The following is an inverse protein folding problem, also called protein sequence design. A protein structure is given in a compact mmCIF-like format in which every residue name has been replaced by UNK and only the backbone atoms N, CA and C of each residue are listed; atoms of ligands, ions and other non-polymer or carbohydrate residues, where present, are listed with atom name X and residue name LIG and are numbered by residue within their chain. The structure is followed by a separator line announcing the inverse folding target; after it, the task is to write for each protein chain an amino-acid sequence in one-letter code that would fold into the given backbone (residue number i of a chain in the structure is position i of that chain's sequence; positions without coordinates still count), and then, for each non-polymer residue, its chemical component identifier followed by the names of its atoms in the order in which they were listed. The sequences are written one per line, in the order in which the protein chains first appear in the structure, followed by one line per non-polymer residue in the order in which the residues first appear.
data_IF_592074469670
#
_entry.id   IF_592074469670
#
_cell.length_a   1.000
_cell.length_b   1.000
_cell.length_c   1.000
_cell.angle_alpha   90.00
_cell.angle_beta   90.00
_cell.angle_gamma   90.00
#
_symmetry.space_group_name_H-M   'P 1'
#
loop_
_entity.id
_entity.type
_entity.pdbx_description
1 polymer ?
#
# COMPACT_ATOMS: atom_id res chain seq x y z
N UNK A 1 31.48 -6.74 3.02
CA UNK A 1 30.41 -6.76 2.03
C UNK A 1 31.26 -5.40 1.55
N UNK A 2 31.62 -5.31 -0.01
CA UNK A 2 32.06 -3.95 -0.31
C UNK A 2 30.32 -3.07 -1.07
N UNK A 3 30.88 -2.20 -0.90
CA UNK A 3 29.55 -1.14 -1.00
C UNK A 3 29.36 -1.35 -2.52
N UNK A 4 30.19 -1.81 -3.51
CA UNK A 4 29.81 -2.29 -4.87
C UNK A 4 28.90 -3.51 -4.81
N UNK A 5 29.21 -4.68 -3.81
CA UNK A 5 28.44 -5.71 -3.97
C UNK A 5 26.85 -5.53 -3.75
N UNK A 6 26.91 -4.73 -2.70
CA UNK A 6 25.48 -4.17 -2.16
C UNK A 6 24.87 -3.30 -3.34
N UNK A 7 25.65 -2.54 -3.85
CA UNK A 7 25.23 -1.98 -5.25
C UNK A 7 24.36 -2.69 -5.93
N UNK A 8 25.61 -3.72 -6.83
CA UNK A 8 24.57 -4.61 -7.73
C UNK A 8 23.43 -5.56 -7.29
N UNK A 9 23.81 -6.10 -5.74
CA UNK A 9 22.44 -6.75 -5.47
C UNK A 9 21.50 -5.83 -5.41
N UNK A 10 21.72 -4.89 -4.95
CA UNK A 10 19.88 -4.10 -5.09
C UNK A 10 19.02 -3.72 -6.03
N UNK A 11 20.62 -3.09 -7.33
CA UNK A 11 20.30 -2.60 -8.41
C UNK A 11 19.51 -3.69 -9.12
N UNK A 12 19.99 -4.93 -9.45
CA UNK A 12 19.24 -6.42 -10.28
C UNK A 12 17.77 -6.53 -9.91
N UNK A 13 16.80 -6.24 -8.74
CA UNK A 13 15.58 -6.44 -8.92
C UNK A 13 14.86 -5.26 -9.60
N UNK A 14 15.55 -4.36 -9.26
CA UNK A 14 14.77 -2.99 -9.44
C UNK A 14 15.06 -2.97 -11.38
N UNK A 15 16.48 -3.44 -11.76
CA UNK A 15 16.29 -3.65 -13.57
C UNK A 15 15.67 -4.73 -13.90
N UNK A 16 15.71 -5.65 -13.24
CA UNK A 16 14.32 -6.37 -13.66
C UNK A 16 13.26 -6.31 -13.95
N UNK A 17 12.59 -5.19 -13.23
CA UNK A 17 11.24 -4.59 -13.09
C UNK A 17 11.27 -3.59 -14.31
N UNK A 18 12.19 -2.90 -14.17
CA UNK A 18 12.15 -1.98 -15.31
C UNK A 18 12.31 -2.67 -16.71
N UNK A 19 13.03 -3.47 -16.93
CA UNK A 19 12.67 -4.22 -18.23
C UNK A 19 11.77 -4.69 -18.44
N UNK A 20 11.06 -5.41 -17.72
CA UNK A 20 9.74 -5.95 -18.05
C UNK A 20 8.41 -4.90 -18.20
N UNK A 21 8.72 -3.48 -17.55
CA UNK A 21 8.27 -2.32 -17.97
C UNK A 21 8.44 -1.75 -19.33
N UNK A 22 9.51 -2.07 -19.66
CA UNK A 22 9.42 -1.73 -21.18
C UNK A 22 9.05 -2.46 -21.89
N UNK A 23 9.07 -3.73 -21.76
CA UNK A 23 8.16 -5.02 -22.69
C UNK A 23 7.01 -4.20 -22.62
N UNK A 24 6.28 -3.93 -21.65
CA UNK A 24 4.90 -3.67 -21.58
C UNK A 24 4.62 -2.50 -22.16
N UNK A 25 5.62 -1.59 -22.38
CA UNK A 25 5.99 0.01 -23.20
C UNK A 25 5.91 -0.59 -24.28
N UNK A 26 6.49 -1.65 -25.17
CA UNK A 26 6.39 -2.43 -26.04
C UNK A 26 5.09 -2.20 -26.59
N UNK A 27 4.69 -3.15 -26.02
CA UNK A 27 3.38 -3.90 -26.04
C UNK A 27 2.41 -3.05 -26.49
N UNK A 28 2.23 -1.61 -25.96
CA UNK A 28 0.87 -0.57 -25.85
C UNK A 28 1.86 0.24 -26.90
N UNK A 29 2.60 0.34 -27.74
CA UNK A 29 3.23 0.78 -28.81
C UNK A 29 1.70 0.70 -29.81
N UNK A 30 1.26 2.00 -30.58
CA UNK A 30 0.65 2.05 -31.49
C UNK A 30 0.53 0.86 -32.52
N UNK A 31 1.56 0.70 -33.06
CA UNK A 31 1.85 -0.36 -34.25
C UNK A 31 1.72 -1.69 -33.82
N UNK A 32 1.88 -2.00 -32.50
CA UNK A 32 2.19 -3.36 -32.07
C UNK A 32 0.41 -3.41 -31.46
N UNK A 33 -0.03 -2.75 -30.50
CA UNK A 33 -1.58 -3.14 -30.38
C UNK A 33 -2.07 -4.25 -29.45
N UNK A 34 -0.84 -4.80 -28.66
CA UNK A 34 -1.59 -6.19 -28.04
C UNK A 34 -1.89 -5.46 -27.02
N UNK A 35 -1.25 -4.55 -25.90
CA UNK A 35 -1.55 -4.26 -24.46
C UNK A 35 -2.74 -2.83 -24.76
N UNK A 36 -4.00 -3.09 -25.42
CA UNK A 36 -4.87 -2.44 -25.59
C UNK A 36 -5.27 -1.38 -24.00
N UNK A 37 -5.46 -0.67 -23.99
CA UNK A 37 -6.68 -0.05 -23.06
C UNK A 37 -7.77 -1.46 -22.20
N UNK A 38 -8.28 -2.00 -23.09
CA UNK A 38 -9.33 -3.26 -23.26
C UNK A 38 -8.66 -4.39 -22.70
N UNK A 39 -7.84 -4.37 -22.81
CA UNK A 39 -6.35 -6.04 -22.87
C UNK A 39 -5.90 -5.90 -21.21
N UNK A 40 -5.54 -4.07 -21.23
CA UNK A 40 -4.60 -4.24 -19.58
C UNK A 40 -6.00 -3.79 -18.38
N UNK A 41 -7.44 -3.73 -18.96
CA UNK A 41 -8.34 -3.93 -17.94
C UNK A 41 -9.06 -5.37 -17.64
N UNK A 42 -8.59 -5.82 -18.52
CA UNK A 42 -8.87 -7.59 -18.38
C UNK A 42 -8.16 -8.36 -17.72
N UNK A 43 -6.17 -7.82 -18.11
CA UNK A 43 -5.13 -8.22 -17.16
C UNK A 43 -5.41 -7.84 -15.56
N UNK A 44 -5.47 -7.00 -15.75
CA UNK A 44 -5.68 -5.90 -14.44
C UNK A 44 -6.78 -6.51 -13.41
N UNK A 45 -7.91 -7.04 -14.03
CA UNK A 45 -9.06 -8.10 -13.07
C UNK A 45 -8.68 -9.22 -12.88
N UNK A 46 -7.50 -9.95 -13.69
CA UNK A 46 -6.79 -11.56 -13.10
C UNK A 46 -5.93 -10.96 -12.31
N UNK A 47 -5.07 -9.72 -12.23
CA UNK A 47 -4.35 -9.95 -11.21
C UNK A 47 -4.97 -9.82 -9.87
N UNK A 48 -5.99 -8.87 -9.64
CA UNK A 48 -6.88 -8.57 -8.59
C UNK A 48 -7.71 -9.68 -7.88
N UNK A 49 -8.37 -10.54 -8.71
CA UNK A 49 -9.39 -11.73 -8.05
C UNK A 49 -8.60 -13.04 -8.07
N UNK A 50 -7.31 -13.37 -9.19
CA UNK A 50 -6.61 -14.76 -9.29
C UNK A 50 -5.15 -14.13 -8.83
N UNK A 51 -4.54 -13.69 -9.76
CA UNK A 51 -2.75 -13.66 -9.54
C UNK A 51 -2.26 -13.15 -7.80
N UNK A 52 -2.94 -11.91 -7.58
CA UNK A 52 -2.54 -11.40 -6.58
C UNK A 52 -3.25 -11.89 -5.22
N UNK A 53 -4.71 -12.32 -4.88
CA UNK A 53 -4.51 -13.49 -3.71
C UNK A 53 -3.90 -14.57 -3.87
N UNK A 54 -3.69 -15.19 -4.89
CA UNK A 54 -2.54 -16.49 -4.72
C UNK A 54 -1.38 -15.82 -4.15
N UNK A 55 -0.48 -14.83 -4.73
CA UNK A 55 0.78 -14.70 -4.18
C UNK A 55 0.28 -14.26 -2.86
N UNK A 56 -0.66 -13.61 -2.26
CA UNK A 56 -0.85 -13.21 -0.75
C UNK A 56 -0.90 -14.59 -0.01
N UNK A 57 -1.39 -15.75 -0.23
CA UNK A 57 -1.72 -16.31 0.44
C UNK A 57 -0.59 -17.82 0.38
N UNK A 58 0.21 -17.70 -0.88
CA UNK A 58 1.37 -18.63 -0.76
C UNK A 58 2.14 -18.06 0.29
N UNK A 59 2.53 -16.89 -0.01
CA UNK A 59 3.85 -16.63 0.81
C UNK A 59 3.59 -16.59 2.07
N UNK A 60 1.99 -16.75 2.49
CA UNK A 60 2.00 -16.67 4.17
C UNK A 60 1.89 -17.94 4.72
N UNK A 61 0.93 -19.10 3.66
CA UNK A 61 1.47 -20.07 3.84
C UNK A 61 2.40 -21.14 4.26
N UNK A 62 3.33 -20.27 3.56
CA UNK A 62 4.79 -21.28 3.11
C UNK A 62 5.36 -20.56 4.10
N UNK A 63 5.42 -19.56 5.10
CA UNK A 63 6.11 -19.01 5.91
C UNK A 63 5.78 -19.75 7.25
N UNK A 64 7.15 -21.18 7.43
CA UNK A 64 7.48 -21.73 8.48
C UNK A 64 8.94 -20.65 9.36
N UNK A 65 7.83 -19.87 10.13
CA UNK A 65 8.50 -19.36 11.28
C UNK A 65 9.05 -20.66 12.66
N UNK A 66 10.03 -21.00 13.03
CA UNK A 66 10.35 -21.80 14.02
C UNK A 66 9.78 -21.12 15.92
N UNK A 67 10.06 -19.65 15.75
CA UNK A 67 9.96 -18.72 16.91
C UNK A 67 8.19 -18.31 16.76
N UNK A 68 7.31 -19.07 16.02
CA UNK A 68 5.57 -18.52 16.04
C UNK A 68 5.29 -17.13 15.53
N UNK A 69 4.54 -17.25 14.86
CA UNK A 69 4.15 -16.41 14.34
C UNK A 69 3.37 -14.53 15.91
N UNK A 70 2.82 -15.30 16.80
CA UNK A 70 2.71 -14.12 17.90
C UNK A 70 4.63 -13.25 19.10
N UNK A 71 5.67 -14.27 18.29
CA UNK A 71 6.54 -13.77 18.58
C UNK A 71 7.01 -12.14 17.32
N UNK A 72 6.70 -12.15 16.38
CA UNK A 72 6.68 -10.96 15.19
C UNK A 72 5.28 -10.58 15.14
N UNK A 73 4.62 -10.04 16.75
CA UNK A 73 3.98 -8.73 16.84
C UNK A 73 3.67 -7.33 16.41
N UNK A 74 5.34 -7.25 16.04
CA UNK A 74 5.62 -5.87 15.95
C UNK A 74 5.42 -5.30 14.96
N UNK A 75 5.89 -6.38 13.40
CA UNK A 75 5.64 -6.66 12.35
C UNK A 75 4.53 -5.44 11.78
N UNK A 76 3.32 -6.04 12.50
CA UNK A 76 2.12 -5.38 12.28
C UNK A 76 2.08 -3.95 12.79
N UNK A 77 2.43 -3.64 13.85
CA UNK A 77 2.51 -2.26 14.57
C UNK A 77 3.53 -1.13 13.82
N UNK A 78 4.45 -1.98 13.58
CA UNK A 78 5.63 -1.14 12.76
C UNK A 78 4.94 -0.77 10.53
N UNK A 79 4.67 -1.75 10.76
CA UNK A 79 3.40 -1.39 9.63
C UNK A 79 2.44 -0.02 9.40
N UNK A 80 1.65 -0.32 10.33
CA UNK A 80 0.87 0.51 10.93
C UNK A 80 1.08 1.77 10.99
N UNK A 81 2.14 1.70 12.31
CA UNK A 81 2.83 3.18 11.56
C UNK A 81 3.65 3.78 10.55
N UNK A 82 4.14 3.19 9.72
CA UNK A 82 4.58 3.37 7.96
C UNK A 82 3.69 3.97 7.81
N UNK A 83 2.20 3.24 7.36
CA UNK A 83 0.75 3.80 7.32
C UNK A 83 0.34 5.06 7.72
N UNK A 84 0.34 5.22 9.11
CA UNK A 84 0.21 6.56 9.54
C UNK A 84 1.12 7.66 9.07
N UNK A 85 2.47 7.68 9.26
CA UNK A 85 3.25 8.35 9.02
C UNK A 85 3.69 8.68 7.60
N UNK A 86 3.12 8.24 6.66
CA UNK A 86 3.29 8.27 5.18
C UNK A 86 2.23 9.03 4.90
N UNK A 87 1.30 8.91 5.10
CA UNK A 87 -0.15 9.25 5.15
C UNK A 87 -0.09 10.63 5.12
N UNK A 88 0.53 11.27 6.32
CA UNK A 88 0.56 12.18 7.51
C UNK A 88 1.45 13.36 6.71
N UNK A 89 2.82 12.93 6.22
CA UNK A 89 3.51 13.10 5.18
C UNK A 89 2.92 13.49 3.54
N UNK A 90 1.86 12.26 2.88
CA UNK A 90 1.48 12.66 1.83
C UNK A 90 0.73 13.97 2.02
N UNK A 91 -0.41 13.82 3.04
CA UNK A 91 -1.36 14.74 3.28
C UNK A 91 -0.77 16.46 3.21
N UNK A 92 0.74 16.60 4.36
CA UNK A 92 1.37 17.68 3.95
C UNK A 92 1.92 18.15 2.52
N UNK A 93 2.54 16.95 1.75
CA UNK A 93 2.83 17.04 0.64
C UNK A 93 1.72 18.07 -0.06
N UNK A 94 0.56 17.31 -0.40
CA UNK A 94 -0.47 17.93 -1.19
C UNK A 94 -0.85 19.17 -0.89
N UNK A 95 -0.72 19.59 0.50
CA UNK A 95 -0.94 20.90 0.80
C UNK A 95 0.25 21.90 -0.25
N UNK A 96 1.39 21.59 0.16
CA UNK A 96 2.38 22.50 0.31
C UNK A 96 2.79 22.15 -0.99
N UNK A 97 2.40 21.16 -2.50
CA UNK A 97 2.37 21.46 -3.40
C UNK A 97 1.41 21.49 -4.57
N UNK A 98 0.30 22.02 -3.32
CA UNK A 98 -0.83 22.15 -3.71
C UNK A 98 -1.90 21.78 -5.28
N UNK A 99 -1.48 20.35 -5.16
CA UNK A 99 -1.35 19.14 -5.78
C UNK A 99 -3.00 19.39 -6.26
N UNK A 100 -3.68 18.97 -7.52
CA UNK A 100 -5.39 18.62 -8.33
C UNK A 100 -5.91 17.40 -6.88
N UNK A 101 -7.37 18.03 -6.89
CA UNK A 101 -7.96 17.31 -6.05
C UNK A 101 -7.77 15.44 -6.55
N UNK A 102 -8.33 15.54 -7.42
CA UNK A 102 -8.32 14.08 -7.84
C UNK A 102 -6.90 13.30 -7.65
N UNK A 103 -5.70 14.14 -8.01
CA UNK A 103 -4.60 12.94 -7.17
C UNK A 103 -4.20 12.83 -5.87
N UNK A 104 -4.89 13.69 -5.12
CA UNK A 104 -5.05 13.56 -3.47
C UNK A 104 -4.75 12.12 -3.21
N UNK A 105 -5.37 11.26 -3.14
CA UNK A 105 -5.85 9.85 -2.90
C UNK A 105 -4.63 9.28 -3.50
N UNK A 106 -3.97 9.63 -4.55
CA UNK A 106 -3.09 8.58 -4.85
C UNK A 106 -1.57 9.27 -4.79
N UNK A 107 -1.94 10.45 -4.21
CA UNK A 107 -0.13 10.87 -3.64
C UNK A 107 -0.24 10.47 -2.32
N UNK A 108 -1.22 10.02 -0.92
CA UNK A 108 -1.26 9.99 -0.25
C UNK A 108 -1.00 8.53 -0.18
N UNK A 109 -1.49 7.71 -1.14
CA UNK A 109 -1.10 6.32 -1.47
C UNK A 109 -0.22 5.84 -1.55
N UNK A 110 0.69 6.41 -2.54
CA UNK A 110 1.77 6.49 -2.80
C UNK A 110 2.96 6.80 -1.60
N UNK A 111 2.36 7.56 -0.65
CA UNK A 111 3.49 8.03 0.47
C UNK A 111 3.36 6.69 1.71
N UNK A 112 1.99 6.56 1.71
CA UNK A 112 1.58 5.46 2.40
C UNK A 112 2.25 3.61 2.54
N UNK A 113 1.60 3.65 1.36
CA UNK A 113 1.51 2.25 1.04
C UNK A 113 3.01 1.62 0.20
N UNK A 114 3.99 1.05 0.90
CA UNK A 114 5.21 0.43 0.00
C UNK A 114 5.40 -0.54 -0.06
N UNK A 115 6.16 -0.61 -0.73
CA UNK A 115 6.70 -2.23 -1.63
C UNK A 115 6.92 -3.21 -0.62
N UNK A 116 6.51 -3.90 0.32
CA UNK A 116 6.96 -4.51 1.58
C UNK A 116 6.71 -6.12 1.20
N UNK A 117 6.33 -6.99 0.04
CA UNK A 117 6.97 -8.15 -0.32
C UNK A 117 7.75 -8.25 -1.30
N UNK A 118 7.19 -7.59 -2.80
CA UNK A 118 7.92 -8.20 -3.64
C UNK A 118 9.87 -7.56 -3.76
N UNK A 119 9.61 -6.45 -3.12
CA UNK A 119 11.64 -6.14 -3.59
C UNK A 119 12.29 -6.74 -1.86
N UNK A 120 11.67 -7.13 -0.85
CA UNK A 120 12.16 -7.78 -0.32
C UNK A 120 11.95 -8.79 -0.13
N UNK A 121 11.20 -9.59 -0.42
CA UNK A 121 11.43 -11.42 -1.08
C UNK A 121 12.76 -11.73 -1.86
N UNK A 122 12.98 -10.28 -2.72
CA UNK A 122 14.44 -10.74 -3.39
C UNK A 122 15.58 -10.20 -3.02
N UNK A 123 15.88 -9.37 -2.15
CA UNK A 123 16.87 -8.42 -1.66
C UNK A 123 16.94 -9.48 -0.30
N UNK A 124 16.38 -10.19 0.79
CA UNK A 124 16.78 -10.93 1.89
C UNK A 124 17.71 -11.94 1.45
N UNK A 125 17.18 -12.94 0.61
CA UNK A 125 17.72 -14.32 0.57
C UNK A 125 19.08 -13.84 -0.44
N UNK A 126 19.35 -12.62 -1.32
CA UNK A 126 20.40 -12.05 -2.37
C UNK A 126 21.44 -11.75 -0.93
N UNK A 127 20.96 -10.69 0.54
CA UNK A 127 21.99 -10.29 1.37
C UNK A 127 22.54 -11.59 1.95
N UNK A 128 21.13 -12.41 2.89
CA UNK A 128 21.68 -13.86 3.36
C UNK A 128 22.57 -14.68 2.35
N UNK A 129 22.85 -14.64 1.06
CA UNK A 129 23.58 -15.44 0.56
C UNK A 129 25.04 -14.87 0.53
N UNK A 130 25.13 -13.84 0.71
CA UNK A 130 26.82 -13.06 1.01
C UNK A 130 27.48 -14.24 1.70
N UNK A 131 28.88 -13.98 1.76
CA UNK A 131 29.80 -14.50 2.73
C UNK A 131 30.15 -14.29 3.60
N UNK A 132 29.65 -12.53 3.47
CA UNK A 132 30.20 -11.99 4.65
C UNK A 132 28.41 -11.05 5.39
N UNK A 133 27.90 -11.96 4.88
CA UNK A 133 26.50 -11.56 5.79
C UNK A 133 26.55 -11.05 7.48
N UNK A 134 26.14 -10.16 7.75
CA UNK A 134 25.74 -10.13 9.66
C UNK A 134 25.01 -10.59 10.29
N UNK A 135 23.91 -11.62 9.48
CA UNK A 135 23.02 -12.51 10.08
C UNK A 135 23.16 -13.63 10.08
N UNK A 136 24.27 -14.00 10.38
CA UNK A 136 24.64 -15.78 10.54
C UNK A 136 24.49 -16.21 9.58
N UNK A 137 24.37 -17.83 9.66
CA UNK A 137 24.36 -19.33 8.66
C UNK A 137 23.55 -18.60 7.20
N UNK A 138 23.75 -18.50 6.08
CA UNK A 138 23.19 -18.52 4.47
C UNK A 138 21.95 -19.06 4.87
N UNK A 139 21.56 -20.12 5.19
CA UNK A 139 20.49 -21.17 4.94
C UNK A 139 20.06 -20.42 6.25
N UNK A 140 19.99 -20.41 7.37
CA UNK A 140 19.12 -19.96 8.43
C UNK A 140 18.28 -18.60 8.28
N UNK A 141 19.39 -17.61 7.80
CA UNK A 141 19.29 -16.29 7.66
C UNK A 141 17.81 -16.28 6.77
N UNK A 142 18.39 -17.17 5.16
CA UNK A 142 17.27 -16.78 4.39
C UNK A 142 16.06 -17.49 5.11
N UNK A 143 15.96 -18.34 5.74
CA UNK A 143 14.53 -19.37 6.11
C UNK A 143 13.79 -18.60 6.73
N UNK A 144 14.76 -17.30 7.69
CA UNK A 144 13.74 -16.78 8.81
C UNK A 144 13.10 -15.01 7.98
N UNK A 145 14.32 -14.68 7.18
CA UNK A 145 14.14 -13.69 6.56
C UNK A 145 12.81 -13.54 5.65
N UNK A 146 12.79 -14.45 5.16
CA UNK A 146 11.58 -14.84 4.49
C UNK A 146 10.32 -15.50 5.13
N UNK A 147 10.25 -15.71 6.01
CA UNK A 147 9.02 -15.85 7.16
C UNK A 147 8.74 -14.28 7.35
N UNK A 148 9.67 -13.26 7.90
CA UNK A 148 9.42 -12.10 8.41
C UNK A 148 8.80 -11.57 7.22
N UNK A 149 9.57 -11.09 5.51
CA UNK A 149 8.85 -10.59 4.80
C UNK A 149 7.76 -10.95 4.14
N UNK A 150 7.77 -12.57 4.49
CA UNK A 150 6.03 -13.17 4.02
C UNK A 150 5.44 -12.24 4.81
N UNK A 151 5.28 -12.41 6.14
CA UNK A 151 4.39 -11.77 6.89
C UNK A 151 4.39 -10.29 6.81
N UNK A 152 5.37 -9.65 6.52
CA UNK A 152 4.89 -8.54 6.22
C UNK A 152 4.30 -8.30 5.10
N UNK A 153 4.45 -8.78 4.05
CA UNK A 153 3.54 -8.71 2.68
C UNK A 153 2.06 -8.92 3.04
N UNK A 154 1.93 -9.97 3.52
CA UNK A 154 0.42 -10.24 3.73
C UNK A 154 -0.33 -9.14 4.53
N UNK A 155 0.08 -8.93 6.06
CA UNK A 155 0.05 -7.54 6.88
C UNK A 155 -0.29 -6.27 5.59
N UNK A 156 1.09 -6.07 4.90
CA UNK A 156 0.89 -4.87 4.19
C UNK A 156 -0.41 -4.91 3.25
N UNK A 157 -0.36 -6.42 2.30
CA UNK A 157 -1.78 -6.07 1.37
C UNK A 157 -3.06 -5.85 2.35
N UNK A 158 -3.15 -6.34 3.23
CA UNK A 158 -4.43 -6.22 4.17
C UNK A 158 -4.35 -4.43 4.06
N UNK A 159 -3.29 -3.80 4.56
CA UNK A 159 -3.07 -2.09 4.70
C UNK A 159 -3.22 -1.68 3.24
N UNK A 160 -3.11 -1.96 2.45
CA UNK A 160 -2.90 -1.24 0.77
C UNK A 160 -4.37 -1.43 0.31
N UNK A 161 -5.06 -2.96 0.74
CA UNK A 161 -6.35 -3.16 0.14
C UNK A 161 -7.53 -2.52 0.84
N UNK A 162 -6.93 -2.20 1.83
CA UNK A 162 -8.35 -1.49 3.08
C UNK A 162 -7.88 -0.54 2.94
N UNK A 163 -7.10 0.54 3.82
CA UNK A 163 -6.93 1.42 3.54
C UNK A 163 -6.64 2.75 2.64
N UNK A 164 -5.35 1.64 1.66
CA UNK A 164 -5.03 2.91 0.93
C UNK A 164 -5.60 3.08 -0.67
N UNK A 165 -6.38 1.73 -0.51
CA UNK A 165 -7.81 1.48 -1.24
C UNK A 165 -9.02 2.62 -1.11
N UNK A 166 -9.54 2.94 0.43
CA UNK A 166 -10.23 3.89 0.79
C UNK A 166 -10.24 4.99 0.37
N UNK A 167 -8.66 5.28 0.78
CA UNK A 167 -8.25 6.58 -0.05
C UNK A 167 -8.40 7.03 -0.83
N UNK A 168 -7.99 6.69 -2.03
CA UNK A 168 -7.93 6.51 -3.11
C UNK A 168 -9.47 6.42 -4.00
N UNK A 169 -10.59 5.70 -3.60
CA UNK A 169 -11.63 5.75 -3.49
C UNK A 169 -12.58 7.07 -2.79
N UNK A 170 -12.10 7.17 -2.03
CA UNK A 170 -12.89 8.92 -1.41
C UNK A 170 -12.26 9.77 -1.82
N UNK A 171 -11.25 9.78 -2.45
CA UNK A 171 -10.73 11.43 -3.48
C UNK A 171 -11.70 11.42 -4.55
N UNK A 172 -11.39 10.11 -5.34
CA UNK A 172 -11.77 10.03 -6.75
C UNK A 172 -13.69 10.24 -6.90
N UNK A 173 -14.62 9.52 -5.86
CA UNK A 173 -15.94 9.89 -5.99
C UNK A 173 -16.56 11.18 -5.69
N UNK A 174 -15.36 12.17 -4.82
CA UNK A 174 -15.77 13.81 -4.64
C UNK A 174 -15.11 14.84 -5.70
N UNK A 175 -14.74 14.02 -6.55
CA UNK A 175 -14.25 15.05 -7.89
C UNK A 175 -15.40 14.75 -8.65
N UNK A 176 -15.91 13.62 -8.96
CA UNK A 176 -17.04 12.74 -10.08
C UNK A 176 -18.54 14.27 -9.49
N UNK A 177 -18.09 14.26 -8.02
CA UNK A 177 -19.52 15.19 -7.58
C UNK A 177 -19.60 16.34 -7.95
N UNK A 178 -17.94 16.83 -7.80
CA UNK A 178 -17.58 17.93 -7.80
C UNK A 178 -18.11 18.90 -9.44
N UNK A 179 -17.31 17.99 -10.43
CA UNK A 179 -17.52 18.15 -12.02
C UNK A 179 -18.93 17.72 -12.36
N UNK A 180 -20.27 17.15 -11.93
CA UNK A 180 -21.61 16.74 -11.88
C UNK A 180 -22.40 17.53 -11.38
N UNK A 181 -22.11 18.63 -10.25
CA UNK A 181 -22.75 20.12 -9.52
C UNK A 181 -22.51 20.72 -10.78
N UNK A 182 -20.97 20.92 -10.87
CA UNK A 182 -20.44 22.43 -11.98
C UNK A 182 -21.43 22.18 -13.57
N UNK A 183 -21.28 20.65 -13.86
CA UNK A 183 -22.00 20.55 -15.11
C UNK A 183 -23.46 21.08 -15.21
N UNK A 184 -24.08 20.31 -13.78
CA UNK A 184 -25.68 21.29 -14.03
C UNK A 184 -25.82 22.51 -13.97
N UNK A 185 -24.72 23.33 -13.00
CA UNK A 185 -24.97 24.40 -12.66
C UNK A 185 -24.37 25.32 -14.46
N UNK A 186 -23.69 25.06 -15.11
CA UNK A 186 -23.16 25.48 -16.62
C UNK A 186 -24.40 25.38 -17.54
N UNK A 187 -25.26 24.32 -17.17
CA UNK A 187 -26.08 23.41 -18.35
C UNK A 187 -27.47 24.70 -18.00
N UNK A 188 -27.51 24.86 -17.02
CA UNK A 188 -28.33 25.84 -16.19
C UNK A 188 -28.39 27.58 -16.59
N UNK A 189 -27.03 27.92 -16.80
CA UNK A 189 -26.76 29.08 -17.08
C UNK A 189 -26.59 29.32 -18.80
N UNK A 190 -26.94 28.31 -19.30
CA UNK A 190 -27.26 27.94 -20.79
C UNK A 190 -28.89 28.37 -21.46
N UNK A 191 -29.66 27.96 -20.40
CA UNK A 191 -31.24 27.74 -20.74
C UNK A 191 -31.67 29.33 -20.05
N UNK A 192 -32.30 30.24 -20.57
CA UNK A 192 -33.14 31.17 -20.25
C UNK A 192 -33.06 32.04 -18.53
N UNK A 193 -32.71 32.91 -18.96
CA UNK A 193 -33.24 34.18 -18.07
C UNK A 193 -34.59 33.85 -17.37
N UNK A 194 -34.24 33.90 -16.22
CA UNK A 194 -35.28 33.60 -14.81
C UNK A 194 -35.06 34.28 -13.55
N UNK A 195 -35.16 34.91 -13.59
CA UNK A 195 -34.85 35.75 -11.76
C UNK A 195 -35.25 34.70 -10.61
N UNK A 196 -36.04 33.82 -10.78
CA UNK A 196 -37.08 33.10 -9.80
C UNK A 196 -36.49 32.01 -9.36
N UNK A 197 -35.29 31.52 -10.23
CA UNK A 197 -34.61 29.95 -9.63
C UNK A 197 -33.06 30.48 -8.55
N UNK A 198 -32.98 31.42 -8.91
CA UNK A 198 -31.44 32.12 -8.02
C UNK A 198 -31.69 32.18 -6.48
N UNK A 199 -33.18 32.70 -5.83
CA UNK A 199 -33.17 32.78 -4.91
C UNK A 199 -33.74 31.28 -3.81
N UNK A 200 -34.60 30.34 -4.83
CA UNK A 200 -34.52 28.81 -4.37
C UNK A 200 -33.10 28.11 -4.16
N UNK A 201 -31.93 28.39 -4.94
CA UNK A 201 -31.18 27.60 -4.76
C UNK A 201 -30.33 27.74 -3.33
N UNK A 202 -30.34 29.61 -3.11
CA UNK A 202 -29.36 30.41 -1.74
C UNK A 202 -30.71 29.87 -0.85
N UNK A 203 -31.72 29.64 -0.33
CA UNK A 203 -32.47 29.33 0.62
C UNK A 203 -32.09 28.02 1.03
N UNK A 204 -31.61 26.92 -0.09
CA UNK A 204 -30.94 25.71 -0.11
C UNK A 204 -29.55 25.47 0.81
N UNK A 205 -28.65 26.66 0.59
CA UNK A 205 -27.32 26.61 0.57
C UNK A 205 -27.40 27.61 2.52
N UNK A 206 -28.19 27.76 3.01
CA UNK A 206 -28.25 28.79 4.25
C UNK A 206 -28.81 27.43 5.37
N UNK A 207 -27.85 27.21 6.15
CA UNK A 207 -28.21 26.46 7.60
C UNK A 207 -29.53 27.97 8.08
N UNK A 208 -31.18 26.85 8.68
CA UNK A 208 -31.92 27.73 8.83
C UNK A 208 -31.85 27.89 10.57
N UNK A 209 -31.66 29.42 10.64
CA UNK A 209 -31.45 29.53 11.95
C UNK A 209 -32.77 30.42 12.42
N UNK A 210 -33.86 29.59 12.46
CA UNK A 210 -35.02 30.32 13.12
C UNK A 210 -35.57 29.49 13.58
N UNK A 211 -36.51 29.43 14.75
CA UNK A 211 -37.14 28.74 15.20
C UNK A 211 -37.31 29.48 17.05
N UNK A 212 -37.82 30.62 17.53
CA UNK A 212 -38.34 31.21 18.34
C UNK A 212 -39.29 29.79 18.99
N UNK A 213 -39.21 29.11 20.03
CA UNK A 213 -40.30 29.30 20.68
C UNK A 213 -39.55 29.29 22.57
N UNK A 214 -40.48 29.90 23.15
CA UNK A 214 -40.46 30.36 24.95
C UNK A 214 -40.03 29.11 25.81
N UNK A 215 -39.56 29.64 26.74
CA UNK A 215 -39.40 29.27 28.46
C UNK A 215 -40.32 28.21 28.29
N UNK A 216 -39.46 27.00 29.63
CA UNK A 216 -39.47 26.67 30.64
C UNK A 216 -38.61 26.67 31.37
N UNK A 217 -38.35 26.74 32.59
CA UNK A 217 -37.62 26.53 33.58
C UNK A 217 -38.20 24.76 34.41
N UNK A 218 -37.25 24.47 34.31
CA UNK A 218 -36.95 23.12 35.71
C UNK A 218 -35.80 22.47 35.99
N UNK A 219 -35.23 22.69 36.67
CA UNK A 219 -34.27 22.37 37.54
C UNK A 219 -34.30 20.66 37.30
N UNK A 220 -33.03 19.92 37.00
CA UNK A 220 -32.77 18.68 37.46
C UNK A 220 -31.12 18.55 37.17
N UNK A 221 -30.00 19.33 37.86
CA UNK A 221 -28.95 18.27 37.99
C UNK A 221 -29.17 16.31 37.98
N UNK A 222 -28.96 16.26 36.90
CA UNK A 222 -28.28 14.50 36.83
C UNK A 222 -27.07 14.59 36.48
N UNK A 223 -26.18 14.48 37.20
CA UNK A 223 -24.64 13.83 36.71
C UNK A 223 -24.83 12.30 36.41
N UNK A 224 -25.17 12.61 35.14
CA UNK A 224 -24.33 11.16 34.40
C UNK A 224 -23.06 10.67 34.44
N UNK A 225 -22.99 9.86 35.57
CA UNK A 225 -21.56 9.11 35.31
C UNK A 225 -21.35 8.62 33.69
N UNK A 226 -21.19 9.27 32.78
CA UNK A 226 -21.36 8.17 31.51
C UNK A 226 -19.91 7.30 31.50
N UNK A 227 -20.20 5.96 31.67
CA UNK A 227 -19.25 4.80 32.02
C UNK A 227 -18.20 4.65 31.25
N UNK A 228 -16.70 4.75 31.07
CA UNK A 228 -15.99 4.49 30.14
C UNK A 228 -16.09 4.06 29.28
N UNK A 229 -16.62 2.53 29.29
CA UNK A 229 -16.84 1.45 28.67
C UNK A 229 -17.82 1.78 27.40
N UNK A 230 -19.03 2.33 27.54
CA UNK A 230 -19.99 3.23 26.95
C UNK A 230 -19.43 4.10 25.82
N UNK A 231 -18.53 4.83 26.50
CA UNK A 231 -17.80 5.81 25.15
C UNK A 231 -17.10 5.28 24.36
N UNK A 232 -16.39 4.40 24.99
CA UNK A 232 -15.68 3.30 23.54
C UNK A 232 -16.08 2.40 22.94
N UNK A 233 -17.38 2.16 23.41
CA UNK A 233 -18.49 0.59 22.65
C UNK A 233 -19.05 2.19 21.64
N UNK A 234 -19.31 3.07 21.83
CA UNK A 234 -19.99 3.97 21.03
C UNK A 234 -19.32 4.29 19.94
N UNK A 235 -18.00 4.66 20.35
CA UNK A 235 -16.71 5.05 19.23
C UNK A 235 -16.50 3.89 18.68
N UNK A 236 -16.41 2.74 19.29
CA UNK A 236 -15.50 1.36 18.44
C UNK A 236 -17.77 1.11 17.31
N UNK A 237 -18.70 1.14 18.00
CA UNK A 237 -19.89 1.26 16.59
C UNK A 237 -19.29 2.41 15.88
N UNK A 238 -19.35 3.29 15.92
CA UNK A 238 -18.88 4.61 15.25
C UNK A 238 -17.77 3.69 14.11
N UNK A 239 -16.75 3.66 14.82
CA UNK A 239 -15.54 3.30 14.00
C UNK A 239 -15.98 1.77 13.07
N UNK A 240 -16.24 0.72 13.42
CA UNK A 240 -17.18 -0.13 12.84
C UNK A 240 -18.00 0.01 11.60
N UNK A 241 -18.88 1.38 11.83
CA UNK A 241 -19.87 1.54 10.74
C UNK A 241 -19.14 2.47 9.79
N UNK A 242 -17.86 3.58 9.90
CA UNK A 242 -17.14 4.07 9.23
C UNK A 242 -16.23 2.94 8.64
N UNK A 243 -15.85 1.99 9.26
CA UNK A 243 -15.40 0.79 8.46
C UNK A 243 -16.42 0.17 7.57
N UNK A 244 -16.53 0.68 5.94
CA UNK A 244 -17.41 -0.21 5.28
C UNK A 244 -16.62 -1.55 5.39
N UNK A 245 -17.55 -2.96 5.96
CA UNK A 245 -16.75 -4.25 5.90
C UNK A 245 -16.56 -4.55 4.71
N UNK A 246 -17.14 -4.16 3.78
CA UNK A 246 -17.05 -4.62 2.07
C UNK A 246 -15.60 -4.33 1.04
N UNK A 247 -15.02 -3.42 1.92
CA UNK A 247 -13.91 -2.35 1.57
C UNK A 247 -12.75 -3.97 2.21
N UNK A 248 -12.72 -4.56 3.52
CA UNK A 248 -12.09 -5.46 4.04
C UNK A 248 -12.31 -6.80 3.79
N UNK A 249 -13.64 -6.98 2.81
CA UNK A 249 -13.68 -8.62 2.15
C UNK A 249 -13.22 -8.26 0.67
N UNK A 250 -12.11 -7.83 0.30
CA UNK A 250 -11.58 -7.82 -1.03
C UNK A 250 -11.08 -9.21 -1.43
N UNK A 251 -10.68 -9.78 -2.66
CA UNK A 251 -10.08 -10.90 -2.52
C UNK A 251 -8.52 -11.26 -2.35
N UNK A 252 -7.68 -10.09 -2.30
CA UNK A 252 -6.28 -10.12 -1.72
C UNK A 252 -6.60 -10.16 0.10
N UNK A 253 -7.15 -9.45 0.33
CA UNK A 253 -7.46 -9.22 2.07
C UNK A 253 -7.95 -10.81 2.40
N UNK A 254 -8.79 -11.15 2.22
CA UNK A 254 -9.41 -12.50 2.36
C UNK A 254 -8.60 -13.57 2.03
N UNK A 255 -7.51 -13.95 1.28
CA UNK A 255 -6.59 -14.73 0.92
C UNK A 255 -5.62 -14.60 1.52
N UNK A 256 -5.31 -13.41 2.44
CA UNK A 256 -4.22 -13.16 3.67
C UNK A 256 -4.81 -13.67 4.57
N UNK A 257 -5.86 -13.04 5.29
CA UNK A 257 -6.69 -13.66 6.34
C UNK A 257 -6.63 -15.67 6.30
N UNK A 258 -7.40 -15.97 4.99
CA UNK A 258 -7.08 -17.34 4.90
C UNK A 258 -5.87 -18.28 5.51
N UNK A 259 -4.78 -17.51 4.19
CA UNK A 259 -3.07 -17.60 4.65
C UNK A 259 -2.12 -17.55 6.03
N UNK A 260 -3.40 -16.68 6.74
CA UNK A 260 -2.61 -16.61 8.43
C UNK A 260 -3.31 -18.11 8.88
N UNK A 261 -4.99 -18.45 8.96
CA UNK A 261 -5.52 -19.19 9.37
C UNK A 261 -4.71 -20.56 9.31
N UNK A 262 -4.64 -20.82 8.28
CA UNK A 262 -3.63 -22.12 7.99
C UNK A 262 -2.59 -22.21 8.46
N UNK A 263 -1.51 -21.20 7.75
CA UNK A 263 -0.32 -21.29 8.36
C UNK A 263 -0.38 -21.21 9.99
N UNK A 264 -1.64 -20.72 10.84
CA UNK A 264 -1.22 -20.48 12.69
C UNK A 264 -1.56 -21.83 12.81
N UNK A 265 -2.23 -23.10 12.26
CA UNK A 265 -3.20 -24.35 12.51
C UNK A 265 -1.70 -25.29 11.83
N UNK A 266 -0.67 -25.92 12.61
CA UNK A 266 0.48 -26.57 12.11
C UNK A 266 0.11 -27.72 11.68
N UNK A 267 -1.11 -28.69 11.70
CA UNK A 267 -1.78 -29.93 10.95
C UNK A 267 -2.04 -29.41 9.95
N UNK A 268 -2.90 -28.06 9.51
CA UNK A 268 -3.42 -28.19 8.07
C UNK A 268 -2.06 -27.03 7.15
N UNK A 269 -1.41 -26.91 8.10
CA UNK A 269 -0.06 -26.13 7.44
C UNK A 269 0.44 -27.21 6.65
N UNK A 270 0.82 -28.46 7.86
CA UNK A 270 1.70 -29.98 7.34
C UNK A 270 0.98 -30.51 6.36
N UNK A 271 0.11 -30.33 5.83
CA UNK A 271 -1.22 -31.41 4.86
C UNK A 271 -0.48 -30.61 3.35
N UNK A 272 -0.13 -29.05 3.73
CA UNK A 272 -0.45 -28.48 2.71
C UNK A 272 1.22 -28.52 1.78
N UNK A 273 1.98 -27.79 2.93
CA UNK A 273 3.96 -27.40 2.79
C UNK A 273 4.44 -28.72 3.42
N UNK A 274 5.20 -29.10 2.72
CA UNK A 274 6.74 -29.89 2.55
C UNK A 274 6.51 -30.93 1.26
N UNK A 275 7.49 -31.44 1.40
CA UNK A 275 7.55 -32.59 0.16
C UNK A 275 6.75 -33.73 0.45
N UNK A 276 6.34 -34.28 1.73
CA UNK A 276 5.16 -35.29 1.61
C UNK A 276 4.10 -35.04 2.04
N UNK A 277 3.77 -33.72 1.91
CA UNK A 277 2.45 -33.05 2.20
C UNK A 277 1.37 -33.82 0.66
N UNK A 278 0.19 -34.34 1.33
CA UNK A 278 -0.94 -34.96 0.92
C UNK A 278 -1.28 -33.92 -0.61
N UNK A 279 -1.55 -32.75 0.02
CA UNK A 279 -1.99 -31.27 -0.82
C UNK A 279 -1.18 -30.32 -0.78
N UNK A 280 0.24 -30.53 -1.73
CA UNK A 280 0.94 -30.07 -2.14
C UNK A 280 0.97 -29.60 -3.27
N UNK A 281 0.53 -30.69 -4.24
CA UNK A 281 -0.27 -29.94 -5.77
C UNK A 281 -0.94 -28.85 -5.55
N UNK A 282 -1.95 -28.27 -4.73
CA UNK A 282 -2.75 -27.24 -4.53
C UNK A 282 -1.61 -26.17 -3.81
N UNK A 283 -0.86 -25.99 -2.87
CA UNK A 283 -0.03 -25.05 -2.70
C UNK A 283 0.54 -25.08 -3.94
N UNK A 284 1.50 -25.67 -4.69
CA UNK A 284 2.11 -25.46 -5.58
C UNK A 284 1.54 -24.96 -6.60
N UNK A 285 -0.02 -25.13 -7.01
CA UNK A 285 -0.87 -24.40 -7.57
C UNK A 285 -1.17 -22.91 -7.59
N UNK A 286 -0.84 -22.75 -6.47
CA UNK A 286 -1.37 -21.19 -5.78
C UNK A 286 0.01 -20.46 -5.81
N UNK A 287 1.26 -21.44 -5.43
CA UNK A 287 2.40 -20.66 -6.01
C UNK A 287 2.71 -20.14 -7.21
N UNK A 288 2.29 -20.95 -8.55
CA UNK A 288 1.99 -20.52 -9.61
C UNK A 288 1.42 -19.26 -10.28
N UNK A 289 0.15 -19.65 -9.67
CA UNK A 289 -0.85 -18.46 -9.79
C UNK A 289 0.02 -17.11 -9.31
N UNK A 290 0.60 -16.90 -8.30
CA UNK A 290 0.96 -16.23 -7.51
C UNK A 290 1.84 -15.48 -8.52
N UNK A 291 3.34 -16.43 -8.38
CA UNK A 291 3.86 -15.82 -9.54
C UNK A 291 3.84 -15.01 -10.54
N UNK A 292 2.55 -15.08 -11.54
CA UNK A 292 1.87 -14.56 -12.54
C UNK A 292 1.64 -12.69 -12.39
N UNK A 293 1.60 -12.83 -11.18
CA UNK A 293 0.80 -11.42 -10.30
C UNK A 293 2.39 -10.07 -10.61
N UNK A 294 3.55 -10.01 -10.19
CA UNK A 294 4.51 -8.95 -10.04
C UNK A 294 4.81 -9.21 -11.96
N UNK A 295 4.55 -10.13 -12.58
CA UNK A 295 5.00 -9.59 -14.12
C UNK A 295 3.78 -9.10 -14.79
N UNK A 296 2.44 -9.44 -14.66
CA UNK A 296 1.30 -8.88 -14.70
C UNK A 296 1.34 -7.51 -14.41
N UNK A 297 1.72 -7.03 -13.17
CA UNK A 297 1.09 -5.36 -12.72
C UNK A 297 2.65 -4.38 -12.92
N UNK A 298 3.08 -5.41 -13.22
CA UNK A 298 4.61 -4.33 -14.22
C UNK A 298 4.78 -4.52 -15.86
N UNK A 299 3.94 -4.98 -16.55
CA UNK A 299 3.78 -5.13 -17.80
C UNK A 299 2.32 -3.82 -18.08
N UNK A 300 1.73 -4.14 -17.01
CA UNK A 300 0.57 -2.90 -16.91
C UNK A 300 1.11 -1.76 -16.98
N UNK A 301 1.88 -1.39 -15.76
CA UNK A 301 2.62 -0.22 -15.55
C UNK A 301 3.53 0.86 -16.60
N UNK A 302 3.99 -0.78 -17.22
CA UNK A 302 5.00 -0.29 -18.49
C UNK A 302 3.67 0.13 -19.56
N UNK A 303 3.03 -0.31 -19.92
CA UNK A 303 1.94 -0.21 -20.90
C UNK A 303 1.29 1.55 -20.75
N UNK A 304 1.10 1.14 -19.51
CA UNK A 304 0.15 3.25 -18.67
C UNK A 304 1.30 4.10 -19.49
N UNK A 305 2.57 3.80 -18.47
CA UNK A 305 4.04 4.87 -18.90
C UNK A 305 3.86 5.68 -20.41
N UNK A 306 3.53 4.95 -21.79
CA UNK A 306 3.34 5.58 -22.90
C UNK A 306 2.87 6.57 -23.24
N UNK A 307 1.35 6.70 -22.53
CA UNK A 307 0.52 7.38 -22.10
C UNK A 307 0.73 8.94 -20.75
N UNK A 308 1.42 8.41 -20.04
CA UNK A 308 2.26 9.24 -18.87
C UNK A 308 3.24 10.45 -19.55
N UNK A 309 3.91 10.08 -20.34
CA UNK A 309 4.98 10.97 -20.89
C UNK A 309 4.14 11.89 -22.04
N UNK A 310 3.18 11.53 -22.58
CA UNK A 310 2.37 12.35 -23.64
C UNK A 310 1.35 13.24 -22.43
N UNK A 311 1.22 13.09 -22.04
CA UNK A 311 -0.50 13.81 -20.92
C UNK A 311 -0.18 13.99 -19.50
N UNK A 312 0.72 13.39 -18.59
CA UNK A 312 0.97 13.77 -17.19
C UNK A 312 0.77 14.66 -16.65
N UNK A 313 -0.43 15.23 -15.53
CA UNK A 313 -0.17 16.30 -15.44
C UNK A 313 0.30 16.31 -13.87
N UNK A 314 1.24 15.50 -13.61
CA UNK A 314 2.08 15.20 -12.10
C UNK A 314 3.02 16.32 -12.76
N UNK A 315 3.22 17.18 -11.80
CA UNK A 315 3.86 18.30 -11.54
C UNK A 315 5.30 17.66 -10.62
N UNK A 316 7.06 17.64 -11.30
CA UNK A 316 8.26 17.66 -10.77
C UNK A 316 8.26 17.50 -9.77
N UNK A 317 7.80 18.59 -8.92
CA UNK A 317 7.95 18.93 -7.26
C UNK A 317 7.18 17.92 -6.57
N UNK A 318 5.76 17.84 -7.42
CA UNK A 318 4.83 16.61 -6.19
C UNK A 318 5.49 15.02 -6.54
N UNK A 319 6.04 14.54 -7.57
CA UNK A 319 7.31 13.76 -8.15
C UNK A 319 8.38 13.61 -6.83
N UNK A 320 9.04 14.37 -6.82
CA UNK A 320 10.34 14.44 -6.06
C UNK A 320 9.60 14.53 -4.52
N UNK A 321 8.99 15.29 -4.18
CA UNK A 321 7.93 15.07 -2.41
C UNK A 321 7.82 13.66 -2.26
N UNK A 322 7.54 12.79 -3.44
CA UNK A 322 6.96 12.12 -2.90
C UNK A 322 8.19 10.79 -3.17
N UNK A 323 9.10 11.08 -3.55
CA UNK A 323 10.65 10.22 -3.87
C UNK A 323 11.11 10.55 -2.00
N UNK A 324 11.44 12.00 -1.71
CA UNK A 324 12.09 12.49 -0.37
C UNK A 324 11.35 12.11 0.92
N UNK A 325 9.98 11.75 0.31
CA UNK A 325 9.21 10.85 1.63
C UNK A 325 9.05 9.77 1.72
N UNK A 326 9.45 8.74 0.72
CA UNK A 326 9.48 7.26 0.58
C UNK A 326 11.04 7.03 1.22
N UNK A 327 12.48 7.78 0.08
CA UNK A 327 13.61 7.25 1.07
C UNK A 327 14.31 8.12 1.91
N UNK A 328 13.85 9.46 1.96
CA UNK A 328 14.38 10.22 3.09
C UNK A 328 13.56 10.03 4.55
N UNK A 329 12.47 10.32 4.76
CA UNK A 329 11.14 10.93 5.87
C UNK A 329 11.06 9.33 6.45
N UNK A 330 10.68 8.54 5.53
CA UNK A 330 10.37 6.94 5.88
C UNK A 330 10.94 6.55 6.35
N UNK A 331 12.28 6.46 5.85
CA UNK A 331 13.69 5.34 6.27
C UNK A 331 14.18 6.18 7.87
N UNK A 332 14.34 7.14 7.82
CA UNK A 332 14.67 8.10 9.26
C UNK A 332 13.60 7.78 10.25
N UNK A 333 12.76 7.76 10.27
CA UNK A 333 11.71 7.52 11.15
C UNK A 333 11.72 6.04 11.57
N UNK A 334 11.85 5.35 10.36
CA UNK A 334 12.28 3.95 10.74
C UNK A 334 13.04 3.47 11.59
N UNK A 335 14.61 4.29 11.51
CA UNK A 335 15.38 3.88 12.72
C UNK A 335 14.90 4.69 13.93
N UNK A 336 14.53 5.70 13.82
CA UNK A 336 13.93 5.97 15.27
C UNK A 336 12.98 5.09 15.87
N UNK A 337 11.54 4.66 15.61
CA UNK A 337 11.07 3.98 15.61
C UNK A 337 11.56 2.90 16.22
N UNK A 338 12.86 2.18 15.39
CA UNK A 338 13.23 0.39 16.09
C UNK A 338 14.26 0.82 17.37
N UNK A 339 15.00 1.83 16.85
CA UNK A 339 15.68 2.74 18.60
C UNK A 339 15.02 2.73 19.59
N UNK A 340 13.46 3.24 19.59
CA UNK A 340 12.60 3.76 20.92
C UNK A 340 12.23 1.97 21.40
N UNK A 341 11.69 1.14 19.50
CA UNK A 341 11.21 0.38 20.78
C UNK A 341 12.49 -1.19 21.17
N UNK A 342 13.92 -0.83 20.63
CA UNK A 342 14.75 -1.57 21.18
C UNK A 342 15.03 -1.11 22.21
N UNK A 343 15.34 -0.01 22.98
CA UNK A 343 15.34 0.70 24.36
C UNK A 343 14.66 0.71 25.14
N UNK A 344 13.16 0.30 24.69
CA UNK A 344 11.84 0.01 25.76
C UNK A 344 11.89 -1.68 25.36
N UNK A 345 12.90 -2.45 25.19
CA UNK A 345 12.70 -3.64 25.38
C UNK A 345 11.51 -4.67 24.38
N UNK A 346 11.04 -3.74 23.82
CA UNK A 346 9.27 -3.94 23.36
C UNK A 346 9.72 -4.96 21.51
N UNK A 347 11.04 -4.87 21.20
CA UNK A 347 11.72 -5.79 20.42
C UNK A 347 12.67 -6.63 20.20
N UNK A 348 12.71 -8.11 20.49
CA UNK A 348 14.05 -8.56 20.78
C UNK A 348 15.62 -8.50 20.13
N UNK A 349 16.56 -9.02 20.39
CA UNK A 349 17.52 -9.10 19.91
C UNK A 349 17.87 -9.22 18.69
N UNK A 350 16.95 -10.10 18.04
CA UNK A 350 17.58 -10.31 16.41
C UNK A 350 18.02 -9.36 15.32
N UNK A 351 19.03 -8.79 15.44
CA UNK A 351 19.71 -8.52 14.05
C UNK A 351 18.67 -8.46 12.55
N UNK A 352 18.32 -9.44 12.29
CA UNK A 352 17.88 -9.44 10.63
C UNK A 352 16.56 -9.39 10.97
N UNK A 353 15.68 -9.74 12.04
CA UNK A 353 14.27 -9.20 12.18
C UNK A 353 14.25 -7.42 12.04
N UNK A 354 14.71 -6.54 12.50
CA UNK A 354 15.10 -5.50 12.86
C UNK A 354 15.77 -4.76 11.29
N UNK A 355 16.41 -5.50 11.07
CA UNK A 355 16.07 -5.00 9.58
C UNK A 355 15.64 -5.17 8.80
N UNK A 356 14.46 -6.26 8.64
CA UNK A 356 13.45 -6.76 7.16
C UNK A 356 12.49 -5.09 7.94
N UNK A 357 12.42 -4.76 9.35
CA UNK A 357 11.34 -4.20 10.24
C UNK A 357 11.74 -2.57 9.16
N UNK A 358 13.01 -2.27 8.98
CA UNK A 358 14.04 -1.01 8.87
C UNK A 358 13.58 -0.80 6.97
N UNK A 359 13.87 -1.91 6.59
CA UNK A 359 13.70 -2.22 5.20
C UNK A 359 12.07 -1.54 4.74
N UNK A 360 10.94 -2.13 5.26
CA UNK A 360 10.04 -1.39 5.05
C UNK A 360 9.79 0.02 5.14
N UNK A 361 10.45 0.90 6.10
CA UNK A 361 10.36 2.04 5.62
C UNK A 361 10.74 2.82 4.60
N UNK A 362 11.75 2.05 3.91
CA UNK A 362 13.05 2.47 2.56
C UNK A 362 12.59 1.62 1.12
N UNK A 363 11.51 1.33 1.31
CA UNK A 363 10.90 0.41 0.10
C UNK A 363 10.26 1.36 -0.92
N UNK A 364 10.15 1.47 -2.18
CA UNK A 364 9.35 2.24 -3.02
C UNK A 364 7.83 1.59 -2.85
N UNK A 365 6.93 2.75 -3.38
CA UNK A 365 5.18 2.70 -3.46
C UNK A 365 4.95 0.93 -3.78
N UNK A 366 3.93 0.46 -3.52
CA UNK A 366 3.39 -0.59 -3.62
C UNK A 366 2.92 -0.79 -4.87
N UNK A 367 3.41 -1.50 -6.00
CA UNK A 367 2.42 -1.46 -7.04
C UNK A 367 0.98 -1.65 -7.23
N UNK A 368 0.40 -2.55 -6.45
CA UNK A 368 -0.64 -2.68 -5.74
C UNK A 368 -1.68 -1.29 -6.09
N UNK A 369 -0.67 -0.14 -5.95
CA UNK A 369 -1.58 0.97 -6.37
C UNK A 369 -2.15 1.26 -7.55
N UNK A 370 -1.37 0.90 -7.86
CA UNK A 370 -1.24 0.77 -9.70
C UNK A 370 -2.63 0.42 -10.29
N UNK A 371 -3.00 -1.07 -9.43
CA UNK A 371 -4.19 -2.10 -9.72
C UNK A 371 -5.24 -1.01 -9.13
N UNK A 372 -5.21 -0.66 -8.21
CA UNK A 372 -6.43 -0.26 -7.46
C UNK A 372 -6.93 1.18 -8.49
N UNK A 373 -6.04 2.03 -8.67
CA UNK A 373 -6.21 3.58 -10.06
C UNK A 373 -6.60 3.12 -10.91
N UNK A 374 -6.33 1.63 -11.77
CA UNK A 374 -6.30 1.29 -12.70
C UNK A 374 -8.31 1.03 -12.17
N UNK A 375 -8.50 0.28 -11.31
CA UNK A 375 -10.05 0.02 -10.87
C UNK A 375 -10.60 0.80 -10.63
N UNK A 376 -10.57 1.71 -10.46
CA UNK A 376 -11.25 3.34 -9.79
C UNK A 376 -11.32 4.16 -11.24
N UNK A 377 -9.99 3.88 -12.67
CA UNK A 377 -9.69 4.81 -13.66
C UNK A 377 -9.89 5.95 -13.31
N UNK A 378 -8.75 6.42 -11.94
CA UNK A 378 -8.53 7.60 -11.89
C UNK A 378 -7.29 7.62 -11.46
N UNK A 379 -6.19 8.79 -12.33
CA UNK A 379 -5.02 8.58 -12.53
C UNK A 379 -3.98 7.64 -12.74
N UNK A 380 -4.23 6.58 -13.70
CA UNK A 380 -3.53 5.54 -14.11
C UNK A 380 -2.28 5.97 -14.86
N UNK A 381 -2.34 6.93 -15.34
CA UNK A 381 -1.16 7.78 -15.70
C UNK A 381 -0.57 8.31 -14.92
N UNK A 382 -0.96 8.82 -14.43
CA UNK A 382 -0.24 9.33 -13.55
C UNK A 382 0.42 8.92 -12.29
N UNK A 383 -0.21 7.86 -11.88
CA UNK A 383 0.28 6.67 -10.92
C UNK A 383 1.81 5.95 -11.58
N UNK A 384 1.42 6.13 -12.74
CA UNK A 384 2.59 4.81 -14.07
C UNK A 384 3.62 5.80 -13.73
N UNK A 385 3.62 7.32 -13.76
CA UNK A 385 4.81 7.73 -13.65
C UNK A 385 5.68 7.81 -12.62
N UNK A 386 4.68 8.56 -11.58
CA UNK A 386 4.79 8.20 -10.17
C UNK A 386 5.88 6.62 -9.71
N UNK A 387 5.49 6.01 -10.01
CA UNK A 387 5.88 4.12 -9.82
C UNK A 387 7.12 4.24 -10.59
N UNK A 388 7.60 4.63 -11.91
CA UNK A 388 8.55 4.21 -12.57
C UNK A 388 9.71 5.19 -11.95
N UNK A 389 9.67 6.29 -11.71
CA UNK A 389 10.57 7.32 -11.23
C UNK A 389 10.83 6.67 -9.62
N UNK A 390 10.10 6.50 -9.18
CA UNK A 390 9.82 5.70 -7.58
C UNK A 390 11.02 4.57 -8.14
N UNK A 391 10.46 3.93 -8.70
CA UNK A 391 11.65 2.53 -8.77
C UNK A 391 12.67 2.73 -9.08
N UNK A 392 13.13 3.83 -10.39
CA UNK A 392 14.70 4.13 -10.98
C UNK A 392 15.05 4.73 -9.29
N UNK A 393 14.77 5.14 -8.57
CA UNK A 393 15.45 5.89 -8.07
C UNK A 393 15.76 4.97 -6.78
N UNK A 394 14.89 4.03 -6.30
CA UNK A 394 14.67 2.95 -5.31
C UNK A 394 16.05 2.47 -5.33
N UNK A 395 16.91 2.05 -6.52
CA UNK A 395 17.99 0.92 -6.75
C UNK A 395 19.41 1.79 -6.09
N UNK A 396 19.14 3.04 -6.39
CA UNK A 396 20.50 3.83 -5.42
C UNK A 396 20.08 4.04 -4.00
N UNK A 397 18.83 4.12 -3.91
CA UNK A 397 18.37 4.70 -2.04
C UNK A 397 18.24 3.29 -1.93
N UNK A 398 17.77 2.19 -2.05
CA UNK A 398 17.51 1.02 -0.89
C UNK A 398 19.45 0.69 -0.99
N UNK A 399 20.12 0.81 -1.83
CA UNK A 399 21.49 -0.06 -1.92
C UNK A 399 22.09 1.36 -0.11
N UNK A 400 22.02 2.51 -0.49
CA UNK A 400 22.49 3.51 0.80
C UNK A 400 21.61 2.67 1.87
N UNK A 401 20.50 2.97 2.27
CA UNK A 401 19.56 2.69 2.75
C UNK A 401 19.85 0.78 3.60
N UNK A 402 19.90 -0.04 2.82
CA UNK A 402 20.53 -1.45 3.46
C UNK A 402 22.08 -1.62 3.56
N UNK A 403 22.97 -0.93 3.22
CA UNK A 403 24.24 -0.44 3.79
C UNK A 403 24.97 -0.07 4.83
N UNK A 404 23.76 0.92 5.20
CA UNK A 404 23.53 1.87 6.62
C UNK A 404 22.71 1.20 7.54
N UNK A 405 21.46 0.25 7.50
CA UNK A 405 20.48 -0.72 7.91
C UNK A 405 21.92 -1.96 9.36
N UNK A 406 22.64 -2.37 8.00
CA UNK A 406 23.43 -3.63 8.11
C UNK A 406 24.44 -2.37 8.97
N UNK A 407 25.07 -1.53 8.58
CA UNK A 407 25.95 -0.51 9.72
C UNK A 407 25.82 -0.63 10.94
N UNK A 408 24.62 -0.39 11.33
CA UNK A 408 23.66 0.14 12.83
C UNK A 408 23.44 -1.01 13.38
N UNK A 409 23.08 -2.46 12.53
CA UNK A 409 22.73 -4.25 13.19
C UNK A 409 23.72 -4.42 13.59
N UNK A 410 24.52 -3.99 12.69
CA UNK A 410 26.27 -5.43 12.97
C UNK A 410 27.28 -4.61 14.73
#
# INVERSE_FOLDING_TARGET
MSIEELFLLALMPVLKTLLIAVVGLFLALDRISILTAEARHHLNNLVFYIFFPAICASGVIGSSTETGIFSLWFIPVSILITFLFGSALGWILVKITRAPRHLHGLVIGCCAGGNMGNLPVIIIPAICAEKNNPFGDPSTCSKNGMGYVTLSMGIGAIGIWSFVYKIIWAYGKRDDRDVSVYSKLRENQHGETSKESLDSITRALLPNSNSNSKYDEASAMVETKVSIPVIIEKKVKSLLEYVDLSVVFRPPTIATIVGIIIASISPIQNIMVGDRAPLRFVESSVVLLGDAAIPSMTIIMGANLLRGFKRSGVGIWLLIGIIVVRFVFLPIIGVGVITVAKNLGIVGSDPLYHFVILLQYAVPPAMAIGTITQLFEIGETECSVIMFWNYAVASIALTLWCTYFMWILS
#
